data_IF_162660697476
#
_entry.id   IF_162660697476
#
_cell.length_a   1.000
_cell.length_b   1.000
_cell.length_c   1.000
_cell.angle_alpha   90.00
_cell.angle_beta   90.00
_cell.angle_gamma   90.00
#
_symmetry.space_group_name_H-M   'P 1'
#
loop_
_entity.id
_entity.type
_entity.pdbx_description
1 polymer ?
#
# COMPACT_ATOMS: atom_id res chain seq x y z
N UNK A 1 -24.77 62.46 5.24
CA UNK A 1 -23.70 61.30 5.37
C UNK A 1 -24.68 60.45 4.57
N UNK A 2 -24.48 60.22 3.10
CA UNK A 2 -25.28 59.06 2.47
C UNK A 2 -24.08 57.95 2.53
N UNK A 3 -24.67 56.47 3.02
CA UNK A 3 -24.14 55.72 3.20
C UNK A 3 -23.50 54.74 1.77
N UNK A 4 -22.67 54.90 1.41
CA UNK A 4 -22.57 54.12 0.15
C UNK A 4 -22.90 52.90 0.40
N UNK A 5 -24.14 52.58 -0.19
CA UNK A 5 -24.24 50.87 -0.20
C UNK A 5 -23.76 50.66 -1.53
N UNK A 6 -21.71 50.61 -1.28
CA UNK A 6 -21.43 50.28 -2.53
C UNK A 6 -20.80 48.76 -2.36
N UNK A 7 -21.46 48.37 -3.33
CA UNK A 7 -20.77 46.52 -3.52
C UNK A 7 -19.71 46.20 -2.33
N UNK A 8 -20.18 45.28 -1.76
CA UNK A 8 -19.82 44.51 -0.64
C UNK A 8 -18.73 43.58 -1.84
N UNK A 9 -17.33 43.54 -1.09
CA UNK A 9 -16.30 42.66 -1.93
C UNK A 9 -16.44 41.32 -1.91
N UNK A 10 -16.03 40.48 -2.74
CA UNK A 10 -16.04 39.13 -3.18
C UNK A 10 -15.63 38.72 -1.84
N UNK A 11 -14.22 38.65 -0.72
CA UNK A 11 -14.57 37.82 0.17
C UNK A 11 -15.36 37.92 1.49
N UNK A 12 -16.32 38.92 1.59
CA UNK A 12 -17.58 39.05 1.98
C UNK A 12 -18.65 38.35 1.75
N UNK A 13 -19.00 38.62 0.22
CA UNK A 13 -20.21 37.70 -0.26
C UNK A 13 -19.64 36.31 0.11
N UNK A 14 -18.67 35.57 -0.58
CA UNK A 14 -17.98 34.13 0.05
C UNK A 14 -18.26 33.75 1.16
N UNK A 15 -18.18 34.86 2.16
CA UNK A 15 -18.47 34.43 3.52
C UNK A 15 -19.78 34.19 4.24
N UNK A 16 -20.88 34.79 3.42
CA UNK A 16 -22.14 34.89 4.11
C UNK A 16 -22.46 34.01 2.97
N UNK A 17 -22.27 33.32 1.55
CA UNK A 17 -22.75 32.21 0.86
C UNK A 17 -22.39 30.51 1.79
N UNK A 18 -21.06 30.82 2.29
CA UNK A 18 -20.57 29.91 3.05
C UNK A 18 -21.77 29.81 4.42
N UNK A 19 -21.61 30.90 4.60
CA UNK A 19 -22.82 30.92 6.29
C UNK A 19 -23.96 30.55 6.04
N UNK A 20 -24.55 30.52 5.04
CA UNK A 20 -26.12 30.46 4.38
C UNK A 20 -26.09 28.78 3.84
N UNK A 21 -25.52 28.32 3.22
CA UNK A 21 -25.51 27.30 2.56
C UNK A 21 -24.33 26.17 2.76
N UNK A 22 -23.32 26.67 3.61
CA UNK A 22 -22.79 25.38 4.36
C UNK A 22 -23.19 24.51 5.22
N UNK A 23 -24.26 23.79 4.83
CA UNK A 23 -25.18 22.60 6.16
C UNK A 23 -24.16 21.61 6.01
N UNK A 24 -24.25 21.22 6.96
CA UNK A 24 -23.66 20.09 7.94
C UNK A 24 -23.87 18.42 6.97
N UNK A 25 -24.79 18.57 6.13
CA UNK A 25 -25.49 17.74 4.51
C UNK A 25 -24.20 17.76 3.83
N UNK A 26 -23.90 19.06 3.89
CA UNK A 26 -22.96 19.50 2.21
C UNK A 26 -21.78 18.99 2.81
N UNK A 27 -21.22 19.84 3.74
CA UNK A 27 -20.07 19.43 4.45
C UNK A 27 -19.52 17.51 4.61
N UNK A 28 -20.65 16.78 4.78
CA UNK A 28 -20.96 15.37 4.97
C UNK A 28 -20.87 15.11 3.42
N UNK A 29 -21.46 15.50 2.61
CA UNK A 29 -21.61 14.52 1.84
C UNK A 29 -19.91 15.11 0.67
N UNK A 30 -19.77 16.00 1.02
CA UNK A 30 -17.72 16.96 0.56
C UNK A 30 -16.70 15.65 1.44
N UNK A 31 -17.13 15.64 2.81
CA UNK A 31 -16.14 14.31 3.16
C UNK A 31 -16.12 13.25 2.31
N UNK A 32 -17.57 12.22 2.15
CA UNK A 32 -17.86 11.28 1.77
C UNK A 32 -16.89 11.27 -0.17
N UNK A 33 -17.12 12.43 -0.34
CA UNK A 33 -16.71 12.66 -1.82
C UNK A 33 -15.32 12.63 -1.76
N UNK A 34 -14.68 13.01 -0.87
CA UNK A 34 -12.68 12.78 -0.59
C UNK A 34 -12.73 11.44 -0.25
N UNK A 35 -13.35 10.96 0.54
CA UNK A 35 -13.10 9.37 1.04
C UNK A 35 -13.15 8.49 0.67
N UNK A 36 -13.85 8.43 -1.04
CA UNK A 36 -14.51 8.05 -1.71
C UNK A 36 -13.81 7.63 -2.77
N UNK A 37 -12.96 8.39 -2.70
CA UNK A 37 -12.19 8.84 -4.18
C UNK A 37 -10.76 8.74 -4.32
N UNK A 38 -10.68 7.01 -3.83
CA UNK A 38 -8.76 6.98 -3.93
C UNK A 38 -7.98 6.87 -5.15
N UNK A 39 -6.99 7.22 -4.73
CA UNK A 39 -5.82 7.68 -6.52
C UNK A 39 -5.90 6.09 -6.57
N UNK A 40 -5.58 6.09 -8.22
CA UNK A 40 -5.29 4.80 -8.80
C UNK A 40 -4.15 5.15 -9.68
N UNK A 41 -3.28 4.98 -10.19
CA UNK A 41 -2.19 4.80 -11.02
C UNK A 41 -2.76 5.36 -12.23
N UNK A 42 -3.93 4.98 -12.94
CA UNK A 42 -4.32 5.41 -14.33
C UNK A 42 -4.50 6.85 -14.22
N UNK A 43 -5.29 7.25 -13.19
CA UNK A 43 -5.48 8.85 -13.34
C UNK A 43 -4.27 10.07 -13.31
N UNK A 44 -4.67 11.02 -13.62
CA UNK A 44 -4.00 12.07 -13.84
C UNK A 44 -3.50 12.36 -12.59
N UNK A 45 -1.77 12.24 -12.09
CA UNK A 45 -1.80 12.83 -10.29
C UNK A 45 -2.20 14.14 -10.33
N UNK A 46 -1.92 15.16 -11.55
CA UNK A 46 -2.02 16.29 -10.91
C UNK A 46 -3.50 16.77 -11.05
N UNK A 47 -4.10 16.64 -11.89
CA UNK A 47 -5.92 16.64 -12.06
C UNK A 47 -6.05 15.99 -10.44
N UNK A 48 -5.87 14.86 -10.14
CA UNK A 48 -6.38 14.01 -8.81
C UNK A 48 -5.68 15.01 -7.84
N UNK A 49 -4.79 15.30 -7.32
CA UNK A 49 -4.45 16.10 -6.03
C UNK A 49 -5.25 17.58 -6.02
N UNK A 50 -5.17 18.13 -7.37
CA UNK A 50 -6.05 19.66 -7.53
C UNK A 50 -7.48 19.52 -6.85
N UNK A 51 -8.20 18.55 -7.28
CA UNK A 51 -9.68 17.92 -7.27
C UNK A 51 -9.08 17.62 -5.65
N UNK A 52 -8.39 16.92 -5.45
CA UNK A 52 -8.46 16.52 -3.58
C UNK A 52 -8.39 17.67 -2.56
N UNK A 53 -7.22 18.59 -3.13
CA UNK A 53 -7.11 19.82 -2.75
C UNK A 53 -8.19 20.51 -1.76
N UNK A 54 -9.19 20.78 -3.61
CA UNK A 54 -10.50 21.68 -3.45
C UNK A 54 -11.48 21.34 -2.52
N UNK A 55 -11.48 19.50 -2.61
CA UNK A 55 -12.25 19.28 -1.11
C UNK A 55 -11.95 19.43 -0.04
N UNK A 56 -10.60 19.46 0.36
CA UNK A 56 -10.13 19.58 1.58
C UNK A 56 -10.56 21.26 1.73
N UNK A 57 -10.13 21.94 1.10
CA UNK A 57 -10.41 23.68 1.16
C UNK A 57 -12.01 23.75 1.53
N UNK A 58 -12.73 22.79 0.75
CA UNK A 58 -14.08 23.35 0.59
C UNK A 58 -14.66 22.72 1.98
N UNK A 59 -13.98 21.72 2.65
CA UNK A 59 -14.61 20.89 4.07
C UNK A 59 -13.86 21.95 4.97
N UNK A 60 -12.82 22.34 5.14
CA UNK A 60 -11.98 22.83 6.28
C UNK A 60 -10.85 24.19 5.48
N UNK A 61 -11.05 25.09 5.42
CA UNK A 61 -10.42 26.50 4.50
C UNK A 61 -9.16 26.81 5.29
N UNK A 62 -9.63 26.36 6.96
CA UNK A 62 -7.92 26.97 7.74
C UNK A 62 -7.57 25.84 8.01
N UNK A 63 -7.71 24.48 7.23
CA UNK A 63 -6.22 23.55 7.37
C UNK A 63 -4.72 23.96 6.91
N UNK A 64 -4.16 23.55 7.86
CA UNK A 64 -2.59 23.73 7.35
C UNK A 64 -2.14 22.80 6.41
N UNK A 65 -0.89 23.34 6.10
CA UNK A 65 -0.91 22.14 4.78
C UNK A 65 -0.27 20.95 5.07
N UNK A 66 0.68 20.65 6.39
CA UNK A 66 0.85 19.50 7.08
C UNK A 66 -0.38 18.54 7.06
N UNK A 67 -1.43 18.98 7.21
CA UNK A 67 -2.53 18.51 7.79
C UNK A 67 -3.20 18.12 6.53
N UNK A 68 -3.29 18.81 5.35
CA UNK A 68 -3.58 18.56 4.04
C UNK A 68 -2.89 17.30 3.39
N UNK A 69 -1.93 17.42 3.45
CA UNK A 69 -0.78 16.90 3.32
C UNK A 69 -1.00 15.66 3.37
N UNK A 70 -1.12 15.22 5.18
CA UNK A 70 -1.56 14.34 5.70
C UNK A 70 -2.69 13.53 5.17
N UNK A 71 -3.52 14.34 5.23
CA UNK A 71 -5.02 13.70 4.19
C UNK A 71 -5.48 13.05 3.22
N UNK A 72 -4.10 14.02 2.06
CA UNK A 72 -4.16 13.27 0.71
C UNK A 72 -3.37 12.46 0.09
N UNK A 73 -2.71 12.07 1.88
CA UNK A 73 -1.35 10.84 1.52
C UNK A 73 -2.33 9.54 1.78
N UNK A 74 -3.40 9.71 2.78
CA UNK A 74 -4.30 8.69 3.65
C UNK A 74 -5.19 8.41 2.67
N UNK A 75 -5.48 9.09 0.94
CA UNK A 75 -6.22 8.54 0.12
C UNK A 75 -5.61 7.38 -0.86
N UNK A 76 -4.13 7.93 -0.38
CA UNK A 76 -3.46 6.33 -1.43
C UNK A 76 -3.30 5.26 -1.37
N UNK A 77 -3.33 4.39 -1.92
CA UNK A 77 -3.21 2.99 -1.11
C UNK A 77 -1.36 2.65 -0.69
N UNK A 78 -1.92 1.74 0.42
CA UNK A 78 -0.64 1.82 1.35
C UNK A 78 0.47 1.59 0.75
N UNK A 79 1.04 0.92 -0.17
CA UNK A 79 2.44 0.93 -1.12
C UNK A 79 3.02 2.26 -1.41
N UNK A 80 1.82 3.00 -1.88
CA UNK A 80 1.95 3.95 -2.99
C UNK A 80 2.01 5.18 -1.62
N UNK A 81 1.11 5.63 -0.40
CA UNK A 81 1.35 5.94 0.39
C UNK A 81 2.71 6.07 1.47
N UNK A 82 3.45 4.75 1.75
CA UNK A 82 4.71 4.47 1.88
C UNK A 82 5.68 5.29 0.86
N UNK A 83 5.47 4.78 -0.25
CA UNK A 83 6.48 5.37 -1.11
C UNK A 83 6.61 7.09 -1.16
N UNK A 84 5.31 7.68 -1.38
CA UNK A 84 5.44 8.78 -1.37
C UNK A 84 5.96 9.52 -0.16
N UNK A 85 5.27 9.40 0.82
CA UNK A 85 6.07 9.54 2.36
C UNK A 85 7.63 9.31 2.03
N UNK A 86 8.15 8.47 1.46
CA UNK A 86 9.88 8.48 1.64
C UNK A 86 10.53 9.33 0.66
N UNK A 87 9.75 10.17 0.03
CA UNK A 87 10.23 11.21 -0.92
C UNK A 87 9.96 12.58 -1.03
N UNK A 88 8.48 12.76 0.24
CA UNK A 88 7.92 13.94 0.12
C UNK A 88 8.29 14.21 1.71
N UNK A 89 8.93 15.72 1.93
CA UNK A 89 8.91 16.12 3.39
C UNK A 89 7.32 16.52 4.18
N UNK A 90 6.97 16.42 5.15
CA UNK A 90 5.13 17.15 5.30
C UNK A 90 5.23 18.15 4.92
N UNK A 91 5.99 19.37 4.78
CA UNK A 91 5.92 20.82 4.13
C UNK A 91 5.83 20.51 2.76
N UNK A 92 5.47 19.67 2.06
CA UNK A 92 5.71 19.75 0.50
C UNK A 92 4.65 19.99 -0.36
N UNK A 93 4.53 20.85 -1.02
CA UNK A 93 3.83 21.62 -2.06
C UNK A 93 2.86 20.45 -2.78
N UNK A 94 1.88 20.83 -2.99
CA UNK A 94 0.96 19.72 -4.10
C UNK A 94 1.48 19.65 -5.69
N UNK A 95 2.38 20.23 -5.85
CA UNK A 95 2.89 20.11 -6.94
C UNK A 95 4.13 18.92 -6.97
N UNK A 96 4.39 19.42 -5.84
CA UNK A 96 5.86 18.21 -4.93
C UNK A 96 5.35 17.05 -5.00
N UNK A 97 4.13 16.53 -4.22
CA UNK A 97 3.21 15.16 -4.40
C UNK A 97 2.64 14.59 -5.72
N UNK A 98 2.27 15.99 -6.82
CA UNK A 98 2.05 15.40 -7.75
C UNK A 98 2.89 14.84 -8.68
N UNK A 99 4.27 15.40 -8.74
CA UNK A 99 5.47 15.15 -9.23
C UNK A 99 6.04 13.33 -8.77
N UNK A 100 5.88 13.85 -7.67
CA UNK A 100 6.68 12.11 -6.93
C UNK A 100 5.74 11.10 -7.37
N UNK A 101 4.35 11.22 -7.14
CA UNK A 101 3.24 10.37 -8.10
C UNK A 101 3.43 10.14 -9.49
N UNK A 102 3.39 10.71 -10.12
CA UNK A 102 3.78 10.72 -11.17
C UNK A 102 5.25 10.18 -11.96
N UNK A 103 6.26 10.09 -11.24
CA UNK A 103 7.38 9.77 -11.03
C UNK A 103 7.20 7.88 -10.51
N UNK A 104 6.86 7.82 -9.32
CA UNK A 104 6.34 6.22 -9.15
C UNK A 104 5.72 5.87 -10.21
N UNK A 105 4.20 6.23 -9.99
CA UNK A 105 3.71 5.37 -11.25
C UNK A 105 4.73 5.45 -12.85
N UNK A 106 5.39 6.25 -13.28
CA UNK A 106 6.47 5.83 -14.15
C UNK A 106 7.79 4.74 -13.90
N UNK A 107 7.79 4.99 -12.91
CA UNK A 107 9.20 4.08 -12.50
C UNK A 107 9.32 2.91 -11.60
N UNK A 108 7.92 2.46 -11.30
CA UNK A 108 7.57 1.47 -10.68
C UNK A 108 6.20 1.12 -10.87
N UNK A 109 6.04 -0.40 -11.17
CA UNK A 109 4.48 -0.70 -10.95
C UNK A 109 3.62 -1.28 -9.35
N UNK A 110 4.47 -0.38 -8.38
CA UNK A 110 3.05 0.06 -7.05
C UNK A 110 2.22 0.68 -7.42
N UNK A 111 1.13 -0.06 -6.94
CA UNK A 111 -0.66 0.36 -7.27
C UNK A 111 -0.81 0.19 -8.53
N UNK A 112 -0.11 -0.11 -9.31
CA UNK A 112 -0.65 -0.89 -10.43
C UNK A 112 -1.84 -2.86 -10.45
N UNK A 113 -2.80 -3.06 -10.74
CA UNK A 113 -3.23 -3.90 -10.44
C UNK A 113 -2.76 -4.65 -11.39
N UNK A 114 -1.67 -5.63 -11.23
CA UNK A 114 -1.33 -7.13 -11.75
C UNK A 114 -2.44 -8.16 -11.43
N UNK A 115 -3.26 -7.98 -12.27
CA UNK A 115 -3.88 -9.38 -12.22
C UNK A 115 -3.29 -10.90 -12.19
N UNK A 116 -3.34 -11.35 -11.16
CA UNK A 116 -2.68 -12.35 -10.34
C UNK A 116 -2.97 -13.88 -11.69
N UNK A 117 -2.11 -13.49 -12.85
CA UNK A 117 -2.74 -15.20 -13.87
C UNK A 117 -2.56 -16.12 -12.65
N UNK A 118 -3.33 -16.35 -12.06
CA UNK A 118 -3.51 -17.89 -11.68
C UNK A 118 -3.02 -18.78 -12.51
N UNK A 119 -1.94 -19.39 -12.50
CA UNK A 119 -1.19 -20.31 -13.49
C UNK A 119 -1.83 -21.47 -12.83
N UNK A 120 -2.91 -21.62 -13.74
CA UNK A 120 -4.08 -22.44 -13.31
C UNK A 120 -3.14 -24.34 -13.39
N UNK A 121 -3.32 -24.25 -11.43
CA UNK A 121 -2.78 -25.68 -11.14
C UNK A 121 -4.04 -26.75 -11.88
N UNK A 122 -3.95 -27.29 -12.64
CA UNK A 122 -4.15 -28.35 -13.56
C UNK A 122 -4.43 -29.12 -12.48
N UNK A 123 -5.07 -29.10 -11.62
CA UNK A 123 -5.73 -30.42 -11.05
C UNK A 123 -5.91 -31.60 -11.90
N UNK A 124 -5.02 -32.37 -11.65
CA UNK A 124 -4.78 -33.93 -12.62
C UNK A 124 -5.95 -34.96 -11.70
N UNK A 125 -7.20 -34.74 -12.46
CA UNK A 125 -7.79 -35.89 -12.02
C UNK A 125 -7.19 -37.16 -12.08
N UNK A 126 -7.65 -38.13 -11.37
CA UNK A 126 -6.94 -39.73 -11.41
C UNK A 126 -7.22 -40.37 -12.20
N UNK A 127 -6.86 -40.48 -13.09
CA UNK A 127 -7.45 -41.35 -14.88
C UNK A 127 -7.09 -43.23 -14.07
N UNK A 128 -8.48 -43.56 -14.21
CA UNK A 128 -7.74 -45.35 -14.13
C UNK A 128 -6.91 -45.51 -14.66
N UNK A 129 -6.56 -46.76 -14.10
CA UNK A 129 -5.44 -47.83 -15.23
C UNK A 129 -5.68 -48.41 -15.87
N UNK A 130 -5.39 -48.16 -16.85
CA UNK A 130 -5.68 -49.26 -18.26
C UNK A 130 -4.16 -49.29 -18.84
N UNK A 131 -3.39 -50.29 -18.79
CA UNK A 131 -1.90 -50.84 -19.75
C UNK A 131 -2.63 -50.86 -20.66
N UNK A 132 -1.79 -50.13 -21.85
CA UNK A 132 -0.80 -50.39 -23.23
C UNK A 132 0.34 -50.53 -23.31
N UNK A 133 0.93 -51.19 -23.34
CA UNK A 133 2.38 -51.08 -24.12
C UNK A 133 2.20 -50.37 -25.44
N UNK A 134 3.14 -49.68 -26.00
CA UNK A 134 4.07 -50.00 -26.99
C UNK A 134 4.63 -48.32 -27.34
N UNK A 135 5.55 -48.29 -27.71
CA UNK A 135 7.48 -47.58 -27.52
C UNK A 135 7.56 -46.58 -28.76
N UNK A 136 8.12 -45.20 -28.26
CA UNK A 136 8.79 -44.48 -29.01
C UNK A 136 9.40 -43.10 -28.60
N UNK A 137 10.88 -43.35 -28.55
CA UNK A 137 12.14 -42.29 -28.55
C UNK A 137 11.58 -40.93 -29.25
N UNK A 138 11.79 -39.84 -28.51
CA UNK A 138 12.91 -38.78 -28.90
C UNK A 138 12.53 -37.79 -28.10
N UNK A 139 14.03 -37.83 -27.30
CA UNK A 139 14.71 -36.37 -26.71
C UNK A 139 14.19 -35.14 -26.51
N UNK A 140 14.27 -34.81 -25.41
CA UNK A 140 14.11 -33.63 -24.94
C UNK A 140 15.33 -33.06 -23.67
N UNK A 141 15.84 -32.31 -24.70
CA UNK A 141 17.34 -31.80 -23.84
C UNK A 141 16.66 -30.53 -23.02
N UNK A 142 15.82 -30.93 -21.95
CA UNK A 142 15.85 -29.91 -20.82
C UNK A 142 16.49 -30.16 -19.53
N UNK A 143 17.20 -28.94 -19.27
CA UNK A 143 18.29 -29.17 -17.84
C UNK A 143 17.76 -30.48 -16.64
N UNK A 144 18.20 -31.70 -16.73
CA UNK A 144 17.69 -32.38 -15.62
C UNK A 144 19.06 -31.44 -14.20
N UNK A 145 17.80 -30.65 -13.85
CA UNK A 145 18.55 -30.09 -12.04
C UNK A 145 18.37 -31.46 -11.62
N UNK A 146 19.04 -32.52 -11.36
CA UNK A 146 19.48 -33.17 -10.06
C UNK A 146 19.21 -33.30 -9.24
N UNK A 147 17.91 -34.14 -8.87
CA UNK A 147 17.21 -34.01 -7.44
C UNK A 147 18.13 -34.67 -6.77
N UNK A 148 19.16 -34.33 -5.99
CA UNK A 148 19.56 -35.32 -4.90
C UNK A 148 19.66 -34.56 -3.06
N UNK A 149 19.14 -35.21 -2.64
CA UNK A 149 19.46 -34.34 -1.10
C UNK A 149 20.79 -34.14 -0.63
N UNK A 150 20.76 -32.98 -0.22
CA UNK A 150 22.20 -31.96 0.28
C UNK A 150 22.73 -32.39 1.21
N UNK A 151 21.58 -33.34 1.97
CA UNK A 151 22.30 -33.44 3.35
C UNK A 151 22.81 -35.21 3.51
N UNK A 152 22.42 -36.14 2.56
CA UNK A 152 22.83 -37.44 2.20
C UNK A 152 23.70 -37.74 0.16
N UNK A 153 23.58 -36.73 -0.38
CA UNK A 153 23.43 -37.08 -1.51
C UNK A 153 22.88 -37.94 -2.32
N UNK A 154 22.02 -38.55 -1.90
CA UNK A 154 21.02 -39.81 -2.56
C UNK A 154 19.86 -39.01 -3.46
N UNK A 155 20.08 -39.79 -4.61
CA UNK A 155 18.78 -38.79 -5.28
C UNK A 155 17.23 -39.53 -4.83
N UNK A 156 16.84 -40.52 -4.00
CA UNK A 156 15.75 -41.06 -3.76
C UNK A 156 14.79 -40.27 -2.82
N UNK A 157 15.12 -38.82 -2.52
CA UNK A 157 14.53 -38.26 -1.70
C UNK A 157 15.22 -36.39 -1.41
N UNK A 158 14.49 -35.45 -1.54
CA UNK A 158 14.94 -34.06 -1.29
C UNK A 158 15.40 -33.72 0.36
N UNK A 159 15.99 -33.22 0.50
CA UNK A 159 16.93 -32.63 1.82
C UNK A 159 15.40 -32.25 2.95
N UNK A 160 14.50 -31.71 2.59
CA UNK A 160 13.13 -31.50 3.55
C UNK A 160 12.58 -33.30 3.80
N UNK A 161 12.84 -34.28 3.26
CA UNK A 161 12.13 -35.43 3.72
C UNK A 161 13.67 -36.25 4.40
N UNK A 162 14.44 -35.79 4.61
CA UNK A 162 15.87 -36.69 5.38
C UNK A 162 14.88 -37.23 6.35
N UNK A 163 15.26 -38.37 7.10
CA UNK A 163 15.14 -38.90 7.77
C UNK A 163 15.35 -38.48 9.86
N UNK A 164 16.28 -37.45 9.02
CA UNK A 164 16.96 -36.81 10.40
C UNK A 164 16.68 -35.13 10.26
N UNK A 165 15.44 -34.97 9.82
CA UNK A 165 14.93 -33.68 9.72
C UNK A 165 14.80 -33.15 11.10
N UNK A 166 16.20 -32.44 11.97
CA UNK A 166 15.86 -32.08 13.06
C UNK A 166 15.55 -30.66 12.85
N UNK A 167 14.51 -30.35 13.51
CA UNK A 167 13.53 -29.05 13.43
C UNK A 167 14.46 -28.08 14.23
N UNK A 168 15.45 -27.49 14.10
CA UNK A 168 15.42 -25.95 14.39
C UNK A 168 15.08 -25.46 15.50
N UNK A 169 14.71 -25.73 16.42
CA UNK A 169 14.11 -24.56 17.77
C UNK A 169 15.21 -23.52 18.09
N UNK A 170 14.53 -22.31 17.90
CA UNK A 170 15.59 -21.55 18.71
C UNK A 170 15.11 -21.61 20.05
N UNK A 171 15.79 -22.39 20.88
CA UNK A 171 15.60 -22.13 22.34
C UNK A 171 16.17 -20.54 23.06
N UNK A 172 15.41 -19.94 23.44
CA UNK A 172 15.43 -18.45 23.98
C UNK A 172 16.11 -18.76 25.09
N UNK A 173 17.43 -18.66 25.21
CA UNK A 173 17.92 -18.92 26.55
C UNK A 173 17.28 -17.16 27.69
N UNK A 174 16.83 -18.28 28.83
CA UNK A 174 16.54 -17.29 29.67
C UNK A 174 17.77 -16.79 30.79
N UNK A 175 17.66 -14.98 30.45
CA UNK A 175 18.42 -14.50 31.38
C UNK A 175 18.20 -14.72 32.60
N UNK A 176 19.14 -14.80 33.34
CA UNK A 176 19.17 -15.26 35.07
C UNK A 176 18.91 -13.51 35.57
N UNK A 177 17.64 -13.37 36.65
CA UNK A 177 17.93 -12.49 37.37
C UNK A 177 18.63 -12.30 38.16
N UNK A 178 19.42 -11.09 38.56
CA UNK A 178 20.34 -10.91 39.18
C UNK A 178 19.68 -9.95 40.32
N UNK A 179 19.83 -10.92 41.45
CA UNK A 179 19.24 -9.92 42.70
C UNK A 179 19.54 -8.88 43.24
N UNK A 180 18.96 -8.04 43.21
CA UNK A 180 18.93 -6.82 44.28
C UNK A 180 19.67 -6.66 45.29
N UNK A 181 20.44 -6.41 46.06
CA UNK A 181 20.78 -6.35 47.67
C UNK A 181 20.15 -5.28 47.65
N UNK A 182 19.28 -5.50 48.79
CA UNK A 182 18.59 -4.61 50.00
C UNK A 182 19.70 -4.14 51.10
N UNK A 183 20.54 -3.24 51.67
CA UNK A 183 20.75 -3.37 52.78
C UNK A 183 20.40 -2.13 53.23
N UNK A 184 19.59 -1.73 54.75
CA UNK A 184 19.74 -0.27 55.27
C UNK A 184 21.02 0.00 55.82
N UNK A 185 21.11 1.38 56.25
CA UNK A 185 22.35 1.88 57.25
C UNK A 185 22.10 3.96 56.75
N UNK A 186 22.19 4.72 57.34
CA UNK A 186 21.95 4.85 59.14
C UNK A 186 20.86 6.53 59.11
#
# INVERSE_FOLDING_TARGET
MKEIRGRRNWPWWKSQIIQKYSNGTWIWKKTMSFENDKYSVDKDPYEWCLRQSKRLQAIDPQMNIQMKNHKLLTQLPGELEHAVKCRCNQNCTLDDIANTLQDIGKRTNIGKFTPYKSSGFKEKQPSSVELKDKPKERVAEAAKKRNYCHNCGSTDHYAKNFPEAKKKVYSIEKVPEEKSPTEDSE
#
